data_IF_344511414964
#
_entry.id   IF_344511414964
#
_cell.length_a   1.000
_cell.length_b   1.000
_cell.length_c   1.000
_cell.angle_alpha   90.00
_cell.angle_beta   90.00
_cell.angle_gamma   90.00
#
_symmetry.space_group_name_H-M   'P 1'
#
loop_
_entity.id
_entity.type
_entity.pdbx_description
1 polymer ?
2 non-polymer ?
3 non-polymer ?
4 non-polymer ?
5 non-polymer ?
6 water ?
#
# COMPACT_ATOMS: atom_id res chain seq x y z
N UNK A 14 -26.11 -5.25 -28.97
CA UNK A 14 -25.09 -6.27 -29.00
C UNK A 14 -25.03 -7.14 -27.75
N UNK A 15 -24.01 -7.99 -27.66
CA UNK A 15 -23.89 -8.81 -26.47
C UNK A 15 -22.45 -9.32 -26.33
N UNK A 16 -22.09 -9.61 -25.09
CA UNK A 16 -20.84 -10.25 -24.69
C UNK A 16 -21.25 -11.45 -23.85
N UNK A 17 -21.35 -12.61 -24.49
CA UNK A 17 -21.61 -13.87 -23.80
C UNK A 17 -20.35 -14.69 -23.62
N UNK A 18 -19.17 -14.05 -23.66
CA UNK A 18 -17.93 -14.80 -23.51
C UNK A 18 -17.81 -15.38 -22.11
N UNK A 19 -17.90 -14.52 -21.09
CA UNK A 19 -17.59 -14.99 -19.75
C UNK A 19 -18.72 -15.84 -19.17
N UNK A 20 -19.94 -15.66 -19.67
CA UNK A 20 -21.12 -16.30 -19.09
C UNK A 20 -21.22 -17.79 -19.45
N UNK A 21 -20.13 -18.40 -19.91
CA UNK A 21 -20.21 -19.75 -20.46
C UNK A 21 -19.36 -20.81 -19.76
N UNK A 22 -18.35 -20.43 -18.99
CA UNK A 22 -17.38 -21.39 -18.47
C UNK A 22 -17.78 -21.94 -17.10
N UNK A 23 -17.36 -23.17 -16.82
CA UNK A 23 -17.60 -23.79 -15.52
C UNK A 23 -16.33 -24.14 -14.78
N UNK A 24 -15.26 -24.52 -15.47
CA UNK A 24 -14.00 -24.82 -14.80
C UNK A 24 -13.19 -23.53 -14.79
N UNK A 25 -13.16 -22.88 -13.64
CA UNK A 25 -12.36 -21.70 -13.40
C UNK A 25 -12.52 -21.33 -11.94
N UNK A 26 -11.48 -20.77 -11.32
CA UNK A 26 -11.56 -20.30 -9.93
C UNK A 26 -10.87 -18.95 -9.86
N UNK A 27 -11.39 -18.06 -9.00
CA UNK A 27 -10.99 -16.66 -9.04
C UNK A 27 -10.75 -16.21 -7.60
N UNK A 28 -9.62 -15.53 -7.37
CA UNK A 28 -9.26 -15.10 -6.02
C UNK A 28 -8.93 -13.61 -6.03
N UNK A 29 -9.30 -12.92 -4.94
CA UNK A 29 -8.85 -11.57 -4.68
C UNK A 29 -7.42 -11.63 -4.18
N UNK A 30 -6.56 -10.74 -4.67
CA UNK A 30 -5.20 -10.58 -4.17
C UNK A 30 -5.10 -9.14 -3.68
N UNK A 31 -4.76 -8.97 -2.40
CA UNK A 31 -4.52 -7.64 -1.84
C UNK A 31 -3.02 -7.45 -1.68
N UNK A 32 -2.55 -6.22 -1.91
CA UNK A 32 -1.13 -5.91 -1.73
C UNK A 32 -1.01 -4.60 -0.98
N UNK A 33 -0.26 -4.60 0.13
CA UNK A 33 0.01 -3.33 0.80
C UNK A 33 0.94 -2.44 -0.02
N UNK A 34 1.66 -3.00 -0.99
CA UNK A 34 2.78 -2.32 -1.64
C UNK A 34 2.50 -2.12 -3.13
N UNK A 35 2.59 -0.87 -3.58
CA UNK A 35 2.60 -0.59 -5.00
C UNK A 35 3.87 -1.12 -5.66
N UNK A 36 5.00 -1.11 -4.95
CA UNK A 36 6.23 -1.67 -5.52
C UNK A 36 6.05 -3.14 -5.88
N UNK A 37 5.38 -3.90 -5.02
CA UNK A 37 5.17 -5.33 -5.29
C UNK A 37 4.32 -5.54 -6.52
N UNK A 38 3.27 -4.72 -6.70
CA UNK A 38 2.50 -4.80 -7.94
C UNK A 38 3.40 -4.59 -9.15
N UNK A 39 4.23 -3.53 -9.12
CA UNK A 39 5.11 -3.27 -10.27
C UNK A 39 6.07 -4.42 -10.52
N UNK A 40 6.67 -4.97 -9.45
CA UNK A 40 7.56 -6.12 -9.62
C UNK A 40 6.81 -7.29 -10.25
N UNK A 41 5.59 -7.55 -9.79
CA UNK A 41 4.82 -8.68 -10.30
C UNK A 41 4.52 -8.52 -11.79
N UNK A 42 4.17 -7.31 -12.21
CA UNK A 42 3.91 -7.06 -13.63
C UNK A 42 5.19 -7.24 -14.43
N UNK A 43 6.30 -6.74 -13.89
CA UNK A 43 7.57 -6.79 -14.59
C UNK A 43 8.07 -8.23 -14.78
N UNK A 44 7.98 -9.05 -13.74
CA UNK A 44 8.61 -10.36 -13.75
C UNK A 44 7.62 -11.52 -13.78
N UNK A 45 6.31 -11.24 -13.80
CA UNK A 45 5.28 -12.27 -13.87
C UNK A 45 5.46 -13.34 -12.78
N UNK A 46 5.56 -12.87 -11.52
CA UNK A 46 5.66 -13.72 -10.35
C UNK A 46 4.85 -13.06 -9.22
N UNK A 47 4.48 -13.87 -8.23
CA UNK A 47 3.82 -13.38 -7.01
C UNK A 47 4.17 -14.30 -5.84
N UNK A 48 3.84 -13.84 -4.63
CA UNK A 48 3.91 -14.65 -3.43
C UNK A 48 2.88 -14.09 -2.47
N UNK A 49 2.13 -14.99 -1.82
CA UNK A 49 1.15 -14.60 -0.83
C UNK A 49 1.67 -14.96 0.57
N UNK A 50 0.78 -14.86 1.56
CA UNK A 50 1.07 -15.37 2.90
C UNK A 50 1.20 -16.89 2.86
N UNK A 51 1.55 -17.49 4.00
CA UNK A 51 1.55 -18.95 4.07
C UNK A 51 0.18 -19.52 3.76
N UNK A 52 -0.85 -19.08 4.49
CA UNK A 52 -2.16 -19.71 4.27
C UNK A 52 -2.72 -19.33 2.91
N UNK A 53 -2.38 -18.14 2.43
CA UNK A 53 -2.79 -17.73 1.10
C UNK A 53 -2.13 -18.57 0.02
N UNK A 54 -0.81 -18.74 0.10
CA UNK A 54 -0.14 -19.63 -0.83
C UNK A 54 -0.77 -21.02 -0.84
N UNK A 55 -1.06 -21.57 0.34
CA UNK A 55 -1.66 -22.90 0.40
C UNK A 55 -3.02 -22.95 -0.30
N UNK A 56 -3.87 -21.95 -0.07
CA UNK A 56 -5.13 -21.83 -0.76
C UNK A 56 -4.95 -21.84 -2.29
N UNK A 57 -4.08 -20.97 -2.79
CA UNK A 57 -3.87 -20.85 -4.23
C UNK A 57 -3.28 -22.12 -4.81
N UNK A 58 -2.31 -22.70 -4.11
CA UNK A 58 -1.66 -23.93 -4.57
C UNK A 58 -2.68 -25.05 -4.69
N UNK A 59 -3.52 -25.21 -3.67
CA UNK A 59 -4.54 -26.26 -3.72
C UNK A 59 -5.47 -26.05 -4.91
N UNK A 60 -5.87 -24.79 -5.19
CA UNK A 60 -6.77 -24.55 -6.32
C UNK A 60 -6.07 -24.79 -7.64
N UNK A 61 -4.81 -24.35 -7.77
CA UNK A 61 -4.08 -24.53 -9.01
C UNK A 61 -3.90 -26.01 -9.34
N UNK A 62 -3.51 -26.79 -8.33
CA UNK A 62 -3.18 -28.19 -8.55
C UNK A 62 -4.43 -29.04 -8.80
N UNK A 63 -5.53 -28.74 -8.11
CA UNK A 63 -6.78 -29.46 -8.34
C UNK A 63 -7.47 -29.02 -9.62
N UNK A 64 -7.09 -27.86 -10.17
CA UNK A 64 -7.63 -27.44 -11.44
C UNK A 64 -7.08 -28.32 -12.54
N UNK A 65 -5.84 -28.81 -12.33
CA UNK A 65 -5.18 -29.75 -13.24
C UNK A 65 -5.31 -29.29 -14.69
N UNK A 66 -5.10 -27.99 -14.89
CA UNK A 66 -5.03 -27.44 -16.22
C UNK A 66 -6.31 -27.40 -17.03
N UNK A 67 -7.47 -27.73 -16.45
CA UNK A 67 -8.71 -27.73 -17.24
C UNK A 67 -9.46 -26.40 -17.17
N UNK A 68 -8.83 -25.35 -16.63
CA UNK A 68 -9.42 -24.04 -16.55
C UNK A 68 -8.46 -23.10 -15.86
N UNK A 69 -8.73 -21.79 -15.88
CA UNK A 69 -7.77 -20.85 -15.28
C UNK A 69 -8.04 -20.61 -13.80
N UNK A 70 -6.97 -20.25 -13.08
CA UNK A 70 -7.06 -19.64 -11.76
C UNK A 70 -6.77 -18.16 -11.95
N UNK A 71 -7.78 -17.31 -11.80
CA UNK A 71 -7.64 -15.88 -12.01
C UNK A 71 -7.39 -15.17 -10.68
N UNK A 72 -6.60 -14.11 -10.76
CA UNK A 72 -6.21 -13.32 -9.60
C UNK A 72 -6.60 -11.87 -9.88
N UNK A 73 -7.42 -11.28 -9.02
CA UNK A 73 -7.90 -9.91 -9.16
C UNK A 73 -7.14 -9.09 -8.13
N UNK A 74 -6.24 -8.22 -8.61
CA UNK A 74 -5.30 -7.49 -7.75
C UNK A 74 -5.84 -6.13 -7.29
N UNK A 75 -5.61 -5.81 -6.02
CA UNK A 75 -6.04 -4.52 -5.49
C UNK A 75 -5.08 -4.11 -4.37
N UNK A 76 -4.55 -2.90 -4.46
CA UNK A 76 -3.67 -2.39 -3.41
C UNK A 76 -4.52 -1.92 -2.24
N UNK A 77 -4.16 -2.38 -1.04
CA UNK A 77 -4.90 -2.04 0.19
C UNK A 77 -5.06 -0.54 0.32
N UNK A 78 -6.31 -0.10 0.50
CA UNK A 78 -6.60 1.30 0.72
C UNK A 78 -6.59 2.15 -0.52
N UNK A 79 -6.30 1.57 -1.69
CA UNK A 79 -6.21 2.38 -2.90
C UNK A 79 -7.56 2.81 -3.46
N UNK A 80 -8.64 2.11 -3.13
CA UNK A 80 -9.95 2.42 -3.69
C UNK A 80 -10.23 1.82 -5.06
N UNK A 81 -9.34 0.99 -5.60
CA UNK A 81 -9.56 0.44 -6.93
C UNK A 81 -8.76 -0.84 -7.11
N UNK A 82 -9.27 -1.71 -7.97
CA UNK A 82 -8.48 -2.81 -8.49
C UNK A 82 -7.51 -2.29 -9.54
N UNK A 83 -6.38 -2.97 -9.66
CA UNK A 83 -5.35 -2.55 -10.59
C UNK A 83 -5.12 -3.55 -11.71
N UNK A 84 -5.75 -4.71 -11.69
CA UNK A 84 -5.61 -5.60 -12.83
C UNK A 84 -5.93 -7.05 -12.53
N UNK A 85 -5.64 -7.89 -13.53
CA UNK A 85 -5.99 -9.30 -13.50
C UNK A 85 -4.80 -10.11 -13.97
N UNK A 86 -4.52 -11.21 -13.28
CA UNK A 86 -3.46 -12.11 -13.67
C UNK A 86 -3.98 -13.53 -13.56
N UNK A 87 -3.33 -14.43 -14.27
CA UNK A 87 -3.61 -15.85 -14.13
C UNK A 87 -2.43 -16.51 -13.43
N UNK A 88 -2.74 -17.35 -12.44
CA UNK A 88 -1.75 -18.29 -11.91
C UNK A 88 -1.17 -19.16 -13.02
N UNK A 89 0.17 -19.31 -13.05
CA UNK A 89 0.80 -20.09 -14.12
C UNK A 89 1.74 -21.18 -13.62
N UNK A 90 1.80 -21.44 -12.32
CA UNK A 90 2.61 -22.54 -11.80
C UNK A 90 2.14 -22.82 -10.37
N UNK A 91 2.56 -23.97 -9.85
CA UNK A 91 2.36 -24.24 -8.44
C UNK A 91 3.32 -23.39 -7.61
N UNK A 92 3.06 -23.36 -6.30
CA UNK A 92 3.88 -22.59 -5.36
C UNK A 92 5.19 -23.32 -5.12
N UNK A 93 6.30 -22.64 -5.37
CA UNK A 93 7.63 -23.08 -4.94
C UNK A 93 7.89 -22.42 -3.58
N UNK A 94 7.93 -23.20 -2.51
CA UNK A 94 8.00 -22.63 -1.17
C UNK A 94 9.41 -22.33 -0.68
N UNK A 95 10.44 -22.66 -1.46
CA UNK A 95 11.81 -22.52 -0.97
C UNK A 95 12.56 -21.70 -2.02
N UNK A 96 12.50 -20.38 -1.88
CA UNK A 96 13.08 -19.49 -2.88
C UNK A 96 13.77 -18.33 -2.17
N UNK A 97 14.47 -17.52 -2.96
CA UNK A 97 15.24 -16.42 -2.41
C UNK A 97 14.36 -15.53 -1.55
N UNK A 98 14.88 -15.13 -0.38
CA UNK A 98 14.13 -14.31 0.55
C UNK A 98 14.29 -12.82 0.24
N UNK A 99 13.35 -12.03 0.74
CA UNK A 99 13.48 -10.58 0.65
C UNK A 99 13.39 -9.97 -0.73
N UNK A 100 12.75 -10.61 -1.70
CA UNK A 100 12.60 -9.99 -3.00
C UNK A 100 11.45 -9.00 -3.07
N UNK A 101 10.56 -8.97 -2.08
CA UNK A 101 9.41 -8.08 -2.03
C UNK A 101 9.70 -6.90 -1.07
N UNK A 102 8.74 -5.99 -0.95
CA UNK A 102 8.98 -4.79 -0.12
C UNK A 102 9.24 -5.19 1.33
N UNK A 103 8.39 -6.04 1.90
CA UNK A 103 8.63 -6.63 3.21
C UNK A 103 9.15 -8.04 3.05
N UNK A 104 9.94 -8.48 4.03
CA UNK A 104 10.60 -9.78 3.94
C UNK A 104 9.76 -10.88 4.63
N UNK A 105 8.44 -10.74 4.63
CA UNK A 105 7.55 -11.67 5.34
C UNK A 105 6.91 -12.70 4.42
N UNK A 106 7.38 -12.84 3.19
CA UNK A 106 6.80 -13.77 2.22
C UNK A 106 7.78 -14.89 1.90
N UNK A 107 7.30 -16.13 1.97
CA UNK A 107 8.12 -17.30 1.71
C UNK A 107 7.59 -18.02 0.48
N UNK A 108 8.36 -18.01 -0.61
CA UNK A 108 8.00 -18.75 -1.80
C UNK A 108 7.76 -17.85 -2.99
N UNK A 109 7.34 -18.49 -4.10
CA UNK A 109 7.14 -17.81 -5.37
C UNK A 109 6.27 -18.68 -6.26
N UNK A 110 5.40 -18.04 -7.05
CA UNK A 110 4.76 -18.75 -8.15
C UNK A 110 4.67 -17.84 -9.36
N UNK A 111 4.52 -18.46 -10.52
CA UNK A 111 4.43 -17.73 -11.77
C UNK A 111 3.00 -17.24 -11.97
N UNK A 112 2.88 -16.02 -12.47
CA UNK A 112 1.60 -15.50 -12.94
C UNK A 112 1.77 -15.02 -14.38
N UNK A 113 0.66 -14.71 -15.03
CA UNK A 113 0.66 -13.98 -16.29
C UNK A 113 -0.35 -12.86 -16.16
N UNK A 114 0.12 -11.62 -16.11
CA UNK A 114 -0.81 -10.50 -16.08
C UNK A 114 -1.57 -10.40 -17.39
N UNK A 115 -2.89 -10.18 -17.29
CA UNK A 115 -3.83 -10.17 -18.41
C UNK A 115 -4.33 -8.76 -18.68
N UNK A 116 -4.74 -8.06 -17.62
CA UNK A 116 -5.16 -6.67 -17.69
C UNK A 116 -4.40 -5.90 -16.61
N UNK A 117 -3.81 -4.78 -17.01
CA UNK A 117 -3.30 -3.78 -16.07
C UNK A 117 -4.14 -2.53 -16.28
N UNK A 118 -5.13 -2.33 -15.42
CA UNK A 118 -6.04 -1.19 -15.58
C UNK A 118 -6.70 -0.90 -14.24
N UNK A 119 -6.74 0.37 -13.86
CA UNK A 119 -7.40 0.75 -12.61
C UNK A 119 -8.90 0.74 -12.78
N UNK A 120 -9.59 0.04 -11.88
CA UNK A 120 -11.05 -0.03 -11.93
C UNK A 120 -11.56 0.40 -10.57
N UNK A 121 -12.23 1.54 -10.49
CA UNK A 121 -12.71 2.05 -9.20
C UNK A 121 -13.60 1.04 -8.49
N UNK A 122 -13.50 1.03 -7.15
CA UNK A 122 -14.35 0.15 -6.37
C UNK A 122 -15.82 0.47 -6.61
N UNK A 123 -16.13 1.70 -7.00
CA UNK A 123 -17.53 2.06 -7.23
C UNK A 123 -18.13 1.22 -8.36
N UNK A 124 -17.32 0.80 -9.33
CA UNK A 124 -17.79 -0.07 -10.41
C UNK A 124 -18.12 -1.48 -9.94
N UNK A 125 -17.61 -1.91 -8.79
CA UNK A 125 -17.70 -3.30 -8.37
C UNK A 125 -18.35 -3.54 -7.00
N UNK A 126 -18.62 -2.48 -6.23
CA UNK A 126 -19.06 -2.67 -4.84
C UNK A 126 -20.48 -3.22 -4.73
N UNK A 127 -21.23 -3.29 -5.82
CA UNK A 127 -22.56 -3.88 -5.76
C UNK A 127 -22.57 -5.39 -5.92
N UNK A 128 -21.43 -5.98 -6.27
CA UNK A 128 -21.30 -7.43 -6.34
C UNK A 128 -20.92 -7.93 -4.96
N UNK A 129 -21.74 -8.80 -4.37
CA UNK A 129 -21.50 -9.30 -3.03
C UNK A 129 -21.21 -10.79 -3.07
N UNK A 130 -20.49 -11.24 -2.04
CA UNK A 130 -19.98 -12.60 -1.99
C UNK A 130 -20.78 -13.40 -0.97
N UNK A 131 -21.62 -14.32 -1.46
CA UNK A 131 -22.42 -15.15 -0.57
C UNK A 131 -21.54 -16.00 0.34
N UNK A 132 -20.30 -16.29 -0.06
CA UNK A 132 -19.40 -17.07 0.77
C UNK A 132 -18.63 -16.20 1.76
N UNK A 133 -18.77 -14.89 1.69
CA UNK A 133 -18.12 -13.97 2.63
C UNK A 133 -19.17 -13.04 3.22
N UNK A 134 -20.22 -13.65 3.78
CA UNK A 134 -21.24 -12.92 4.55
C UNK A 134 -21.95 -11.85 3.74
N UNK A 135 -22.10 -12.04 2.41
CA UNK A 135 -22.77 -11.07 1.55
C UNK A 135 -22.03 -9.72 1.50
N UNK A 136 -20.78 -9.69 1.95
CA UNK A 136 -19.98 -8.48 1.88
C UNK A 136 -19.62 -8.13 0.43
N UNK A 137 -19.48 -6.84 0.13
CA UNK A 137 -19.03 -6.43 -1.22
C UNK A 137 -17.70 -7.06 -1.59
N UNK A 138 -17.59 -7.46 -2.86
CA UNK A 138 -16.33 -8.05 -3.33
C UNK A 138 -15.16 -7.10 -3.08
N UNK A 139 -15.44 -5.80 -2.99
CA UNK A 139 -14.45 -4.75 -2.76
C UNK A 139 -14.03 -4.65 -1.30
N UNK A 140 -14.68 -5.39 -0.41
CA UNK A 140 -14.30 -5.45 1.00
C UNK A 140 -13.66 -6.78 1.37
N UNK A 141 -13.00 -7.43 0.41
CA UNK A 141 -12.39 -8.73 0.59
C UNK A 141 -10.98 -8.60 1.19
N UNK A 142 -10.55 -9.66 1.86
CA UNK A 142 -9.18 -9.84 2.32
C UNK A 142 -8.38 -10.64 1.28
N UNK A 143 -7.04 -10.61 1.42
CA UNK A 143 -6.17 -11.36 0.52
C UNK A 143 -6.56 -12.83 0.41
N UNK A 144 -6.58 -13.32 -0.83
CA UNK A 144 -6.94 -14.69 -1.26
C UNK A 144 -8.37 -15.10 -0.87
N UNK A 145 -9.26 -14.13 -0.70
CA UNK A 145 -10.69 -14.40 -0.68
C UNK A 145 -11.10 -15.02 -2.01
N UNK A 146 -11.71 -16.21 -1.96
CA UNK A 146 -12.20 -16.79 -3.21
C UNK A 146 -13.56 -16.20 -3.58
N UNK A 147 -13.78 -16.08 -4.88
CA UNK A 147 -14.99 -15.47 -5.45
C UNK A 147 -15.81 -16.57 -6.12
N UNK A 148 -17.09 -16.73 -5.78
CA UNK A 148 -17.88 -17.74 -6.49
C UNK A 148 -17.91 -17.42 -7.98
N UNK A 149 -17.92 -18.48 -8.79
CA UNK A 149 -17.72 -18.32 -10.23
C UNK A 149 -18.74 -17.37 -10.85
N UNK A 150 -20.01 -17.50 -10.46
CA UNK A 150 -21.04 -16.61 -11.02
C UNK A 150 -20.82 -15.14 -10.67
N UNK A 151 -20.27 -14.83 -9.49
CA UNK A 151 -19.90 -13.46 -9.18
C UNK A 151 -18.61 -13.07 -9.91
N UNK A 152 -17.65 -14.00 -9.98
CA UNK A 152 -16.41 -13.75 -10.72
C UNK A 152 -16.67 -13.36 -12.17
N UNK A 153 -17.65 -14.02 -12.82
CA UNK A 153 -17.97 -13.66 -14.20
C UNK A 153 -18.43 -12.21 -14.29
N UNK A 154 -19.24 -11.78 -13.33
CA UNK A 154 -19.75 -10.41 -13.32
C UNK A 154 -18.63 -9.41 -13.15
N UNK A 155 -17.69 -9.69 -12.25
CA UNK A 155 -16.55 -8.79 -12.01
C UNK A 155 -15.68 -8.70 -13.25
N UNK A 156 -15.38 -9.84 -13.86
CA UNK A 156 -14.50 -9.86 -15.04
C UNK A 156 -15.11 -9.06 -16.19
N UNK A 157 -16.42 -9.17 -16.39
CA UNK A 157 -17.04 -8.41 -17.48
C UNK A 157 -16.97 -6.92 -17.19
N UNK A 158 -17.15 -6.53 -15.93
CA UNK A 158 -17.06 -5.13 -15.57
C UNK A 158 -15.64 -4.61 -15.77
N UNK A 159 -14.64 -5.40 -15.40
CA UNK A 159 -13.25 -4.96 -15.56
C UNK A 159 -12.91 -4.83 -17.03
N UNK A 160 -13.32 -5.81 -17.84
CA UNK A 160 -12.96 -5.77 -19.25
C UNK A 160 -13.65 -4.63 -19.98
N UNK A 161 -14.83 -4.21 -19.51
CA UNK A 161 -15.62 -3.18 -20.19
C UNK A 161 -15.38 -1.77 -19.65
N UNK A 162 -14.67 -1.62 -18.53
CA UNK A 162 -14.42 -0.30 -17.97
C UNK A 162 -13.47 0.51 -18.85
N UNK A 163 -13.73 1.80 -19.00
CA UNK A 163 -12.88 2.65 -19.84
C UNK A 163 -12.72 4.08 -19.31
N UNK B 16 16.20 12.80 27.72
CA UNK B 16 16.89 12.23 26.57
C UNK B 16 17.71 13.32 25.87
N UNK B 17 18.73 12.89 25.11
CA UNK B 17 19.57 13.83 24.40
C UNK B 17 18.90 14.41 23.16
N UNK B 18 17.73 13.90 22.80
CA UNK B 18 17.10 14.24 21.52
C UNK B 18 15.81 15.01 21.73
N UNK B 19 15.61 16.02 20.88
CA UNK B 19 14.33 16.72 20.74
C UNK B 19 13.84 17.29 22.06
N UNK B 20 14.77 17.67 22.94
CA UNK B 20 14.39 18.38 24.15
C UNK B 20 14.05 19.84 23.87
N UNK B 21 14.77 20.47 22.94
CA UNK B 21 14.60 21.89 22.65
C UNK B 21 13.81 22.05 21.34
N UNK B 22 12.53 21.70 21.43
CA UNK B 22 11.58 21.82 20.32
C UNK B 22 10.42 22.67 20.85
N UNK B 23 10.59 23.99 20.82
CA UNK B 23 9.60 24.88 21.43
C UNK B 23 8.36 24.98 20.55
N UNK B 24 8.52 25.41 19.31
CA UNK B 24 7.42 25.59 18.37
C UNK B 24 7.39 24.38 17.42
N UNK B 25 6.70 24.52 16.31
CA UNK B 25 6.87 23.50 15.30
C UNK B 25 5.67 22.59 15.20
N UNK B 26 5.59 21.89 14.07
CA UNK B 26 4.46 21.04 13.77
C UNK B 26 4.97 19.75 13.16
N UNK B 27 4.22 18.66 13.38
CA UNK B 27 4.72 17.32 13.07
C UNK B 27 3.61 16.55 12.37
N UNK B 28 3.96 15.86 11.29
CA UNK B 28 2.98 15.16 10.47
C UNK B 28 3.46 13.74 10.23
N UNK B 29 2.48 12.80 10.19
CA UNK B 29 2.71 11.43 9.74
C UNK B 29 2.78 11.44 8.21
N UNK B 30 3.73 10.68 7.65
CA UNK B 30 3.78 10.43 6.21
C UNK B 30 3.63 8.93 6.01
N UNK B 31 2.68 8.54 5.15
CA UNK B 31 2.54 7.15 4.79
C UNK B 31 2.93 6.98 3.32
N UNK B 32 3.40 5.80 2.96
CA UNK B 32 3.77 5.55 1.57
C UNK B 32 3.37 4.14 1.14
N UNK B 33 2.74 4.05 -0.02
CA UNK B 33 2.53 2.79 -0.73
C UNK B 33 3.81 2.24 -1.36
N UNK B 34 4.93 2.94 -1.23
CA UNK B 34 6.13 2.60 -2.02
C UNK B 34 7.39 2.80 -1.18
N UNK B 35 8.06 1.69 -0.89
CA UNK B 35 9.39 1.74 -0.30
C UNK B 35 10.39 2.37 -1.27
N UNK B 36 10.23 2.13 -2.58
CA UNK B 36 11.11 2.78 -3.55
C UNK B 36 11.04 4.30 -3.46
N UNK B 37 9.85 4.86 -3.31
CA UNK B 37 9.72 6.31 -3.14
C UNK B 37 10.48 6.80 -1.90
N UNK B 38 10.37 6.06 -0.80
CA UNK B 38 11.14 6.44 0.39
C UNK B 38 12.63 6.42 0.09
N UNK B 39 13.10 5.39 -0.60
CA UNK B 39 14.53 5.31 -0.90
C UNK B 39 14.95 6.49 -1.76
N UNK B 40 14.12 6.90 -2.72
CA UNK B 40 14.46 8.05 -3.55
C UNK B 40 14.44 9.34 -2.71
N UNK B 41 13.49 9.43 -1.77
CA UNK B 41 13.43 10.56 -0.83
C UNK B 41 14.70 10.69 -0.02
N UNK B 42 15.20 9.57 0.51
CA UNK B 42 16.40 9.59 1.31
C UNK B 42 17.59 9.98 0.46
N UNK B 43 17.63 9.48 -0.78
CA UNK B 43 18.76 9.74 -1.66
C UNK B 43 18.84 11.21 -2.09
N UNK B 44 17.69 11.82 -2.43
CA UNK B 44 17.70 13.16 -3.01
C UNK B 44 17.08 14.23 -2.10
N UNK B 45 16.72 13.88 -0.87
CA UNK B 45 16.16 14.83 0.10
C UNK B 45 14.99 15.63 -0.50
N UNK B 46 13.99 14.90 -1.00
CA UNK B 46 12.80 15.50 -1.59
C UNK B 46 11.62 14.59 -1.27
N UNK B 47 10.42 15.16 -1.25
CA UNK B 47 9.20 14.36 -1.11
C UNK B 47 8.06 15.00 -1.89
N UNK B 48 6.96 14.26 -1.99
CA UNK B 48 5.71 14.73 -2.58
C UNK B 48 4.56 13.94 -1.94
N UNK B 49 3.49 14.63 -1.56
CA UNK B 49 2.29 13.99 -0.99
C UNK B 49 1.17 13.99 -2.03
N UNK B 50 -0.04 13.65 -1.56
CA UNK B 50 -1.23 13.88 -2.37
C UNK B 50 -1.43 15.38 -2.57
N UNK B 51 -2.39 15.74 -3.42
CA UNK B 51 -2.69 17.15 -3.62
C UNK B 51 -3.16 17.78 -2.32
N UNK B 52 -4.09 17.12 -1.62
CA UNK B 52 -4.59 17.69 -0.37
C UNK B 52 -3.57 17.61 0.74
N UNK B 53 -2.70 16.58 0.74
CA UNK B 53 -1.64 16.53 1.73
C UNK B 53 -0.57 17.57 1.47
N UNK B 54 -0.23 17.80 0.20
CA UNK B 54 0.72 18.86 -0.13
C UNK B 54 0.21 20.20 0.40
N UNK B 55 -1.08 20.47 0.25
CA UNK B 55 -1.63 21.75 0.70
C UNK B 55 -1.56 21.85 2.22
N UNK B 56 -1.82 20.75 2.93
CA UNK B 56 -1.72 20.75 4.39
C UNK B 56 -0.30 21.06 4.82
N UNK B 57 0.67 20.38 4.22
CA UNK B 57 2.05 20.59 4.60
C UNK B 57 2.53 21.97 4.13
N UNK B 58 2.05 22.41 2.97
CA UNK B 58 2.44 23.73 2.48
C UNK B 58 1.98 24.82 3.46
N UNK B 59 0.74 24.68 3.96
CA UNK B 59 0.20 25.70 4.86
C UNK B 59 0.95 25.73 6.18
N UNK B 60 1.16 24.56 6.80
CA UNK B 60 1.94 24.50 8.03
C UNK B 60 3.31 25.15 7.84
N UNK B 61 4.05 24.72 6.81
CA UNK B 61 5.38 25.24 6.55
C UNK B 61 5.35 26.75 6.35
N UNK B 62 4.40 27.23 5.55
CA UNK B 62 4.29 28.66 5.26
C UNK B 62 3.92 29.45 6.52
N UNK B 63 2.97 28.95 7.33
CA UNK B 63 2.57 29.66 8.54
C UNK B 63 3.68 29.66 9.57
N UNK B 64 4.59 28.70 9.48
CA UNK B 64 5.66 28.62 10.44
C UNK B 64 6.66 29.76 10.23
N UNK B 65 6.74 30.27 8.99
CA UNK B 65 7.60 31.40 8.62
C UNK B 65 9.02 31.25 9.18
N UNK B 66 9.46 30.01 9.40
CA UNK B 66 10.82 29.72 9.81
C UNK B 66 11.08 29.71 11.29
N UNK B 67 10.06 29.96 12.13
CA UNK B 67 10.26 30.06 13.57
C UNK B 67 10.43 28.71 14.27
N UNK B 68 10.22 27.60 13.56
CA UNK B 68 10.37 26.29 14.15
C UNK B 68 10.31 25.23 13.07
N UNK B 69 10.62 23.99 13.42
CA UNK B 69 10.66 22.92 12.40
C UNK B 69 9.30 22.31 12.10
N UNK B 70 9.13 21.88 10.85
CA UNK B 70 8.04 20.97 10.47
C UNK B 70 8.68 19.60 10.31
N UNK B 71 8.26 18.64 11.13
CA UNK B 71 8.85 17.31 11.11
C UNK B 71 7.89 16.34 10.43
N UNK B 72 8.46 15.31 9.79
CA UNK B 72 7.70 14.29 9.07
C UNK B 72 8.13 12.92 9.61
N UNK B 73 7.15 12.12 9.99
CA UNK B 73 7.39 10.80 10.58
C UNK B 73 6.93 9.77 9.56
N UNK B 74 7.88 9.09 8.93
CA UNK B 74 7.59 8.27 7.75
C UNK B 74 7.26 6.83 8.15
N UNK B 75 6.27 6.25 7.48
CA UNK B 75 5.95 4.84 7.69
C UNK B 75 5.40 4.24 6.38
N UNK B 76 5.95 3.12 5.96
CA UNK B 76 5.50 2.46 4.74
C UNK B 76 4.25 1.64 5.07
N UNK B 77 3.19 1.81 4.28
CA UNK B 77 1.94 1.06 4.47
C UNK B 77 2.23 -0.44 4.58
N UNK B 78 1.70 -1.06 5.64
CA UNK B 78 1.80 -2.50 5.82
C UNK B 78 3.15 -3.00 6.32
N UNK B 79 4.07 -2.10 6.66
CA UNK B 79 5.39 -2.51 7.12
C UNK B 79 5.40 -2.88 8.59
N UNK B 80 4.42 -2.42 9.35
CA UNK B 80 4.44 -2.57 10.80
C UNK B 80 5.53 -1.78 11.48
N UNK B 81 6.18 -0.83 10.80
CA UNK B 81 7.22 -0.04 11.46
C UNK B 81 7.35 1.32 10.79
N UNK B 82 7.72 2.32 11.59
CA UNK B 82 8.11 3.60 11.05
C UNK B 82 9.54 3.45 10.53
N UNK B 83 9.90 4.27 9.54
CA UNK B 83 11.20 4.08 8.91
C UNK B 83 12.10 5.30 9.05
N UNK B 84 11.62 6.40 9.64
CA UNK B 84 12.53 7.47 10.00
C UNK B 84 11.82 8.80 10.13
N UNK B 85 12.63 9.86 10.11
CA UNK B 85 12.18 11.22 10.40
C UNK B 85 12.89 12.17 9.45
N UNK B 86 12.15 13.10 8.85
CA UNK B 86 12.75 14.15 8.05
C UNK B 86 12.15 15.47 8.48
N UNK B 87 12.86 16.56 8.16
CA UNK B 87 12.37 17.90 8.33
C UNK B 87 12.03 18.49 6.98
N UNK B 88 10.85 19.11 6.87
CA UNK B 88 10.45 19.85 5.67
C UNK B 88 11.34 21.08 5.50
N UNK B 89 11.95 21.23 4.32
CA UNK B 89 12.93 22.29 4.09
C UNK B 89 12.52 23.31 3.04
N UNK B 90 11.29 23.25 2.53
CA UNK B 90 10.86 24.24 1.56
C UNK B 90 9.36 24.15 1.40
N UNK B 91 8.80 25.20 0.81
CA UNK B 91 7.41 25.19 0.39
C UNK B 91 7.23 24.23 -0.78
N UNK B 92 5.98 23.92 -1.08
CA UNK B 92 5.64 23.00 -2.15
C UNK B 92 5.73 23.73 -3.49
N UNK B 93 6.44 23.13 -4.44
CA UNK B 93 6.39 23.55 -5.83
C UNK B 93 5.45 22.60 -6.57
N UNK B 94 4.33 23.12 -7.08
CA UNK B 94 3.29 22.28 -7.65
C UNK B 94 3.49 22.01 -9.15
N UNK B 95 4.41 22.70 -9.82
CA UNK B 95 4.64 22.52 -11.25
C UNK B 95 6.06 22.01 -11.44
N UNK B 96 6.21 20.68 -11.53
CA UNK B 96 7.49 20.01 -11.59
C UNK B 96 7.40 18.83 -12.56
N UNK B 97 8.56 18.26 -12.84
CA UNK B 97 8.68 17.14 -13.76
C UNK B 97 7.71 16.01 -13.41
N UNK B 98 6.98 15.55 -14.42
CA UNK B 98 6.05 14.45 -14.20
C UNK B 98 6.78 13.11 -14.11
N UNK B 99 6.13 12.14 -13.46
CA UNK B 99 6.56 10.74 -13.50
C UNK B 99 7.90 10.41 -12.87
N UNK B 100 8.33 11.15 -11.83
CA UNK B 100 9.60 10.83 -11.19
C UNK B 100 9.44 9.83 -10.03
N UNK B 101 8.23 9.58 -9.56
CA UNK B 101 7.99 8.66 -8.46
C UNK B 101 7.42 7.34 -8.98
N UNK B 102 7.03 6.47 -8.03
CA UNK B 102 6.54 5.13 -8.35
C UNK B 102 5.27 5.19 -9.18
N UNK B 103 4.47 6.23 -9.00
CA UNK B 103 3.27 6.44 -9.77
C UNK B 103 3.24 7.88 -10.27
N UNK B 104 2.47 8.12 -11.33
CA UNK B 104 2.35 9.46 -11.89
C UNK B 104 1.50 10.38 -11.03
N UNK B 105 0.62 9.81 -10.19
CA UNK B 105 -0.33 10.60 -9.41
C UNK B 105 0.35 11.53 -8.40
N UNK B 106 1.64 11.33 -8.09
CA UNK B 106 2.36 12.15 -7.11
C UNK B 106 2.94 13.34 -7.87
N UNK B 107 2.31 14.51 -7.74
CA UNK B 107 2.65 15.68 -8.54
C UNK B 107 3.20 16.78 -7.64
N UNK B 108 4.30 17.40 -8.05
CA UNK B 108 4.92 18.45 -7.27
C UNK B 108 6.06 17.91 -6.43
N UNK B 109 6.67 18.82 -5.69
CA UNK B 109 7.87 18.47 -4.96
C UNK B 109 8.10 19.49 -3.86
N UNK B 110 8.64 19.03 -2.73
CA UNK B 110 9.22 19.92 -1.75
C UNK B 110 10.48 19.29 -1.19
N UNK B 111 11.36 20.15 -0.65
CA UNK B 111 12.63 19.70 -0.10
C UNK B 111 12.46 19.19 1.33
N UNK B 112 13.22 18.16 1.67
CA UNK B 112 13.25 17.65 3.03
C UNK B 112 14.70 17.45 3.41
N UNK B 113 14.93 17.27 4.70
CA UNK B 113 16.22 16.82 5.20
C UNK B 113 15.99 15.65 6.14
N UNK B 114 16.40 14.47 5.71
CA UNK B 114 16.27 13.30 6.57
C UNK B 114 17.23 13.39 7.75
N UNK B 115 16.72 13.02 8.92
CA UNK B 115 17.45 13.14 10.18
C UNK B 115 17.76 11.77 10.74
N UNK B 116 16.74 10.91 10.80
CA UNK B 116 16.88 9.53 11.23
C UNK B 116 16.36 8.65 10.10
N UNK B 117 17.15 7.66 9.71
CA UNK B 117 16.70 6.57 8.86
C UNK B 117 16.89 5.33 9.70
N UNK B 118 15.77 4.77 10.19
CA UNK B 118 15.81 3.67 11.15
C UNK B 118 14.42 3.06 11.19
N UNK B 119 14.35 1.72 11.19
CA UNK B 119 13.09 1.03 11.37
C UNK B 119 12.79 0.91 12.86
N UNK B 120 11.63 1.40 13.25
CA UNK B 120 11.16 1.32 14.63
C UNK B 120 9.84 0.57 14.61
N UNK B 121 9.74 -0.57 15.29
CA UNK B 121 8.48 -1.34 15.28
C UNK B 121 7.33 -0.54 15.86
N UNK B 122 6.13 -0.74 15.28
CA UNK B 122 4.94 -0.04 15.80
C UNK B 122 4.64 -0.42 17.24
N UNK B 123 5.11 -1.58 17.70
CA UNK B 123 4.95 -1.95 19.10
C UNK B 123 5.55 -0.90 20.04
N UNK B 124 6.65 -0.27 19.62
CA UNK B 124 7.27 0.77 20.42
C UNK B 124 6.45 2.04 20.45
N UNK B 125 5.48 2.21 19.55
CA UNK B 125 4.78 3.47 19.39
C UNK B 125 3.28 3.41 19.58
N UNK B 126 2.68 2.21 19.55
CA UNK B 126 1.22 2.14 19.46
C UNK B 126 0.51 2.66 20.71
N UNK B 127 1.21 2.78 21.84
CA UNK B 127 0.53 3.28 23.03
C UNK B 127 0.46 4.80 23.09
N UNK B 128 0.90 5.50 22.04
CA UNK B 128 0.73 6.94 21.92
C UNK B 128 -0.51 7.21 21.09
N UNK B 129 -1.46 7.94 21.66
CA UNK B 129 -2.74 8.15 21.03
C UNK B 129 -2.92 9.63 20.71
N UNK B 130 -3.65 9.90 19.65
CA UNK B 130 -3.79 11.27 19.15
C UNK B 130 -5.15 11.82 19.58
N UNK B 131 -5.13 12.79 20.50
CA UNK B 131 -6.38 13.38 20.95
C UNK B 131 -7.12 14.11 19.81
N UNK B 132 -6.44 14.45 18.72
CA UNK B 132 -7.11 15.07 17.57
C UNK B 132 -7.58 14.06 16.54
N UNK B 133 -7.31 12.78 16.75
CA UNK B 133 -7.81 11.74 15.86
C UNK B 133 -8.56 10.69 16.69
N UNK B 134 -9.61 11.14 17.40
CA UNK B 134 -10.48 10.23 18.15
C UNK B 134 -9.69 9.32 19.09
N UNK B 135 -8.55 9.82 19.54
CA UNK B 135 -7.67 9.12 20.46
C UNK B 135 -7.17 7.78 19.89
N UNK B 136 -7.11 7.66 18.55
CA UNK B 136 -6.53 6.47 17.94
C UNK B 136 -5.01 6.41 18.13
N UNK B 137 -4.44 5.20 18.13
CA UNK B 137 -2.98 5.08 18.17
C UNK B 137 -2.34 5.84 17.02
N UNK B 138 -1.13 6.37 17.28
CA UNK B 138 -0.43 7.15 16.25
C UNK B 138 -0.04 6.23 15.10
N UNK B 139 0.12 4.94 15.37
CA UNK B 139 0.47 3.94 14.37
C UNK B 139 -0.70 3.60 13.44
N UNK B 140 -1.90 4.08 13.73
CA UNK B 140 -3.06 3.91 12.86
C UNK B 140 -3.38 5.19 12.11
N UNK B 141 -2.39 6.04 11.91
CA UNK B 141 -2.62 7.31 11.24
C UNK B 141 -2.61 7.14 9.73
N UNK B 142 -3.29 8.05 9.07
CA UNK B 142 -3.26 8.20 7.61
C UNK B 142 -2.23 9.27 7.23
N UNK B 143 -1.86 9.27 5.95
CA UNK B 143 -0.91 10.25 5.40
C UNK B 143 -1.28 11.69 5.77
N UNK B 144 -0.28 12.46 6.20
CA UNK B 144 -0.37 13.88 6.61
C UNK B 144 -1.35 14.11 7.77
N UNK B 145 -1.62 13.08 8.57
CA UNK B 145 -2.25 13.28 9.88
C UNK B 145 -1.34 14.14 10.75
N UNK B 146 -1.85 15.27 11.24
CA UNK B 146 -1.02 16.09 12.10
C UNK B 146 -0.98 15.49 13.50
N UNK B 147 0.16 15.58 14.16
CA UNK B 147 0.37 15.02 15.49
C UNK B 147 0.43 16.16 16.49
N UNK B 148 -0.32 16.12 17.60
CA UNK B 148 -0.16 17.15 18.63
C UNK B 148 1.26 17.13 19.16
N UNK B 149 1.78 18.33 19.50
CA UNK B 149 3.22 18.48 19.72
C UNK B 149 3.72 17.62 20.87
N UNK B 150 2.95 17.47 21.95
CA UNK B 150 3.50 16.70 23.06
C UNK B 150 3.51 15.21 22.74
N UNK B 151 2.59 14.74 21.92
CA UNK B 151 2.67 13.36 21.45
C UNK B 151 3.79 13.19 20.42
N UNK B 152 3.97 14.20 19.56
CA UNK B 152 5.05 14.14 18.57
C UNK B 152 6.40 14.07 19.25
N UNK B 153 6.59 14.85 20.32
CA UNK B 153 7.83 14.78 21.08
C UNK B 153 8.10 13.37 21.58
N UNK B 154 7.06 12.68 22.06
CA UNK B 154 7.28 11.33 22.57
C UNK B 154 7.71 10.38 21.45
N UNK B 155 7.07 10.52 20.29
CA UNK B 155 7.39 9.68 19.13
C UNK B 155 8.82 9.95 18.67
N UNK B 156 9.16 11.23 18.47
CA UNK B 156 10.50 11.60 18.03
C UNK B 156 11.58 11.05 18.97
N UNK B 157 11.36 11.21 20.27
CA UNK B 157 12.34 10.70 21.23
C UNK B 157 12.45 9.18 21.19
N UNK B 158 11.33 8.48 21.02
CA UNK B 158 11.41 7.02 20.94
C UNK B 158 12.18 6.60 19.70
N UNK B 159 11.87 7.21 18.57
CA UNK B 159 12.55 6.86 17.32
C UNK B 159 14.04 7.15 17.43
N UNK B 160 14.40 8.34 17.92
CA UNK B 160 15.81 8.73 18.02
C UNK B 160 16.60 7.75 18.86
N UNK B 161 16.02 7.25 19.96
CA UNK B 161 16.77 6.45 20.92
C UNK B 161 16.68 4.96 20.67
N UNK B 162 15.81 4.52 19.77
CA UNK B 162 15.57 3.10 19.57
C UNK B 162 16.82 2.39 19.06
N UNK B 163 17.07 1.20 19.62
CA UNK B 163 18.21 0.40 19.22
C UNK B 163 17.81 -1.06 19.21
N UNK B 164 18.41 -1.83 18.29
CA UNK B 164 18.13 -3.26 18.03
C UNK B 164 16.78 -3.78 18.52
X LIG C 1 -5.48 -8.35 3.96
X LIG C 1 -6.14 -9.65 3.76
X LIG C 1 -5.93 -7.39 2.97
X LIG C 1 -5.77 -7.89 5.32
X LIG C 1 -4.02 -8.50 3.85
X LIG D 1 -9.48 -0.87 -0.76
X LIG D 1 -10.76 -1.53 -0.98
X LIG D 1 -8.95 -0.65 -2.10
X LIG D 1 -9.63 0.41 -0.06
X LIG D 1 -8.59 -1.74 0.04
X LIG E 1 14.45 -4.37 -10.43
X LIG E 1 13.10 -3.81 -10.36
X LIG E 1 14.77 -4.48 -11.86
X LIG E 1 15.41 -3.49 -9.76
X LIG E 1 14.46 -5.67 -9.77
X LIG F 1 -15.00 1.63 -1.19
X LIG F 1 -15.78 0.95 -2.23
X LIG F 1 -15.83 2.63 -0.54
X LIG F 1 -13.82 2.28 -1.77
X LIG F 1 -14.55 0.64 -0.20
X LIG G 1 2.46 -9.30 -1.02
X LIG G 1 1.24 -9.56 -0.33
X LIG G 1 0.66 -8.54 0.38
X LIG G 1 2.38 -7.10 -0.25
X LIG G 1 -0.60 -10.33 0.60
X LIG G 1 4.42 -10.12 -2.40
X LIG G 1 3.13 -10.35 -1.75
X LIG G 1 2.98 -8.07 -0.94
X LIG G 1 1.25 -7.30 0.42
X LIG G 1 -0.49 -9.03 0.93
X LIG G 1 0.44 -10.67 -0.18
X LIG H 1 -0.81 -0.63 -10.68
X LIG H 1 -1.32 0.36 -9.82
X LIG H 1 -0.35 0.06 -11.98
X LIG H 1 0.22 1.32 -11.74
X LIG H 1 0.70 -0.90 -12.57
X LIG H 1 1.12 -0.39 -13.79
X LIG I 1 8.12 -26.23 -2.76
X LIG J 1 4.22 8.98 -2.20
X LIG J 1 3.13 9.03 -1.30
X LIG J 1 2.48 7.84 -1.03
X LIG J 1 3.95 6.70 -2.42
X LIG J 1 1.49 9.46 0.07
X LIG J 1 5.94 10.19 -3.57
X LIG J 1 4.93 10.20 -2.53
X LIG J 1 4.59 7.83 -2.71
X LIG J 1 2.89 6.69 -1.63
X LIG J 1 1.49 8.14 -0.16
X LIG J 1 2.50 10.02 -0.61
X LIG K 1 -4.18 6.56 2.50
X LIG K 1 -4.99 7.58 3.05
X LIG K 1 -2.77 6.88 2.97
X LIG K 1 -2.69 6.84 4.35
X LIG K 1 -1.83 5.86 2.25
X LIG K 1 -0.75 6.60 1.62
X LIG L 1 2.83 0.63 9.75
X LIG L 1 2.40 1.92 10.20
X LIG L 1 1.73 -0.04 8.83
X LIG L 1 1.73 -1.41 8.94
X LIG L 1 0.37 0.58 9.17
X LIG L 1 -0.30 0.79 7.92
X LIG M 1 -0.62 6.52 -12.20
X LIG M 1 -0.73 7.21 -11.00
X LIG M 1 0.25 5.30 -11.93
X LIG M 1 -0.46 4.11 -12.00
X LIG M 1 1.39 5.40 -12.96
X LIG M 1 2.24 4.30 -12.68
X LIG N 1 -5.82 14.09 -3.61
X LIG N 1 -7.10 14.41 -4.27
X LIG N 1 -4.75 14.08 -4.62
X LIG N 1 -5.56 15.11 -2.58
X LIG N 1 -5.92 12.78 -2.97
X LIG O 1 18.24 6.60 -9.27
X LIG O 1 17.98 8.03 -9.09
X LIG O 1 17.73 6.21 -10.59
X LIG O 1 17.56 5.84 -8.21
X LIG O 1 19.68 6.37 -9.18
#
# INVERSE_FOLDING_TARGET
MGSSYHHHHHHSSGENLYFQHMKHGRVFIIKSYSEDDIHRSIKYNIWCSTEHGNKRLDAAYRSMNGKGPVYLLFSVNGSGHFCGVAEMKSAVDYNTCAGVWSQDKWKGRFDVRWIFVKDVPNSQLRHIRLENNENKPVTNSRDTQEVPLEKAKQVLKIIASYKHTTS
MGSSYHHHHHHSSGENLYFQHMKHGRVFIIKSYSEDDIHRSIKYNIWCSTEHGNKRLDAAYRSMNGKGPVYLLFSVNGSGHFCGVAEMKSAVDYNTCAGVWSQDKWKGRFDVRWIFVKDVPNSQLRHIRLENNENKPVTNSRDTQEVPLEKAKQVLKIIASYKHTTS
SO4 S O1 O2 O3 O4
SO4 S O1 O2 O3 O4
SO4 S O1 O2 O3 O4
SO4 S O1 O2 O3 O4
N6M C6 C5 C4 C2 C8 C11 N6 N1 N3 N9 N7
GOL C1 O1 C2 O2 C3 O3
CL CL
N6M C6 C5 C4 C2 C8 C11 N6 N1 N3 N9 N7
GOL C1 O1 C2 O2 C3 O3
GOL C1 O1 C2 O2 C3 O3
GOL C1 O1 C2 O2 C3 O3
SO4 S O1 O2 O3 O4
SO4 S O1 O2 O3 O4
#
